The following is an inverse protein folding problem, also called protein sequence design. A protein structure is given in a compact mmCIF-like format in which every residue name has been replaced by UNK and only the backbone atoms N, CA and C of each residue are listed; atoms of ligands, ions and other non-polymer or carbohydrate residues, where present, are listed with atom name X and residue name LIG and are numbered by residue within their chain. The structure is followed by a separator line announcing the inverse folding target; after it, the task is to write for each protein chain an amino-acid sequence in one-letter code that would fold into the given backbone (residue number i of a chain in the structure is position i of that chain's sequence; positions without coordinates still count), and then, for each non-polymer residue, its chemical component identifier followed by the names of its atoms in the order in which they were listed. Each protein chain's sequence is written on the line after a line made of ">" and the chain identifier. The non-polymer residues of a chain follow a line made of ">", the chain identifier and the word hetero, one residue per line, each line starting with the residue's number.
data_IF_126187551721
#
_entry.id   IF_126187551721
#
_cell.length_a   1.000
_cell.length_b   1.000
_cell.length_c   1.000
_cell.angle_alpha   90.00
_cell.angle_beta   90.00
_cell.angle_gamma   90.00
#
_symmetry.space_group_name_H-M   'P 1'
#
loop_
_entity.id
_entity.type
_entity.pdbx_description
1 polymer ?
#
# COMPACT_ATOMS: atom_id res chain seq x y z
N UNK A 1 3.76 -3.77 -11.08
CA UNK A 1 3.09 -3.55 -9.96
C UNK A 1 2.38 -4.82 -9.45
N UNK A 2 1.71 -5.71 -10.37
CA UNK A 2 0.83 -6.60 -10.49
C UNK A 2 1.58 -8.02 -9.63
N UNK A 3 2.72 -7.96 -9.79
CA UNK A 3 3.76 -9.03 -8.93
C UNK A 3 3.78 -9.15 -7.60
N UNK A 4 3.76 -7.70 -6.92
CA UNK A 4 3.95 -6.88 -5.90
C UNK A 4 2.48 -7.10 -5.31
N UNK A 5 1.34 -6.87 -5.85
CA UNK A 5 0.13 -7.16 -5.67
C UNK A 5 -0.20 -8.90 -5.29
N UNK A 6 0.13 -9.82 -6.35
CA UNK A 6 0.13 -10.78 -6.21
C UNK A 6 0.60 -11.42 -4.48
N UNK A 7 2.28 -11.12 -4.30
CA UNK A 7 2.81 -11.32 -3.30
C UNK A 7 1.78 -10.34 -1.75
N UNK A 8 1.34 -9.60 -2.06
CA UNK A 8 0.45 -8.86 -0.63
C UNK A 8 -0.04 -10.29 -0.35
N UNK A 9 -0.90 -10.45 -1.87
CA UNK A 9 -2.08 -11.49 -1.51
C UNK A 9 -1.80 -12.99 -1.21
N UNK A 10 -0.87 -12.92 -1.62
CA UNK A 10 -0.31 -14.53 -1.02
C UNK A 10 0.19 -14.92 0.25
N UNK A 11 1.12 -13.64 0.29
CA UNK A 11 1.44 -13.49 2.22
C UNK A 11 0.13 -13.32 3.44
N UNK A 12 -0.99 -12.46 2.71
CA UNK A 12 -2.26 -12.43 3.41
C UNK A 12 -2.81 -13.89 3.76
N UNK A 13 -2.73 -14.61 2.53
CA UNK A 13 -2.89 -16.19 2.42
C UNK A 13 -2.64 -16.97 2.88
N UNK A 14 -0.61 -17.37 3.50
CA UNK A 14 -0.04 -17.90 3.50
C UNK A 14 -0.06 -18.16 4.85
N UNK A 15 -0.56 -17.00 5.98
CA UNK A 15 -0.60 -17.32 7.74
C UNK A 15 -0.78 -16.40 8.44
N UNK A 16 -0.57 -14.90 7.39
CA UNK A 16 -0.94 -13.99 8.32
C UNK A 16 -1.93 -13.20 8.25
N UNK A 17 -2.98 -13.65 7.46
CA UNK A 17 -4.47 -13.74 7.39
C UNK A 17 -5.45 -14.01 9.10
N UNK A 18 -4.81 -15.11 9.64
CA UNK A 18 -5.29 -15.13 11.49
C UNK A 18 -4.73 -13.81 12.29
N UNK A 19 -3.38 -13.37 12.32
CA UNK A 19 -2.70 -12.97 13.24
C UNK A 19 -3.44 -11.11 12.51
N UNK A 20 -3.74 -11.11 11.30
CA UNK A 20 -4.77 -9.78 10.95
C UNK A 20 -5.85 -9.44 11.63
N UNK A 21 -6.87 -10.61 11.64
CA UNK A 21 -8.12 -11.01 12.21
C UNK A 21 -8.13 -10.84 13.64
N UNK A 22 -6.97 -10.83 14.68
CA UNK A 22 -7.30 -10.69 16.45
C UNK A 22 -6.57 -8.82 16.25
N UNK A 23 -6.17 -8.48 15.62
CA UNK A 23 -5.65 -7.02 15.52
C UNK A 23 -7.01 -6.26 14.92
N UNK A 24 -6.84 -4.51 15.57
CA UNK A 24 -7.85 -3.63 15.22
C UNK A 24 -8.01 -3.18 13.88
N UNK A 25 -8.90 -2.95 13.18
CA UNK A 25 -8.98 -2.46 11.96
C UNK A 25 -8.10 -1.78 11.10
N UNK A 26 -7.38 -0.58 12.12
CA UNK A 26 -6.73 0.33 12.24
C UNK A 26 -5.37 -0.32 11.93
N UNK A 27 -4.69 -1.26 13.05
CA UNK A 27 -3.94 -1.98 12.83
C UNK A 27 -3.60 -2.66 11.71
N UNK A 28 -4.37 -3.55 11.42
CA UNK A 28 -4.11 -4.84 9.83
C UNK A 28 -4.19 -3.62 8.87
N UNK A 29 -4.91 -2.31 8.94
CA UNK A 29 -4.54 -1.34 7.48
C UNK A 29 -3.00 -0.97 7.53
N UNK A 30 -2.75 -0.65 8.66
CA UNK A 30 -1.22 -0.15 9.09
C UNK A 30 -0.41 -1.03 8.44
N UNK A 31 -0.33 -2.13 8.87
CA UNK A 31 0.68 -3.82 8.89
C UNK A 31 0.49 -3.75 7.25
N UNK A 32 -0.83 -4.16 6.62
CA UNK A 32 -0.83 -4.37 4.75
C UNK A 32 0.08 -2.82 4.58
N UNK A 33 0.34 -2.08 4.62
CA UNK A 33 0.31 -0.74 4.15
C UNK A 33 1.87 -1.06 4.05
N UNK A 34 2.70 -1.15 5.66
CA UNK A 34 3.57 -1.69 6.02
C UNK A 34 4.46 -3.11 5.05
N UNK A 35 3.55 -3.79 5.06
CA UNK A 35 4.28 -4.83 4.21
C UNK A 35 4.08 -4.69 2.72
N UNK A 36 3.31 -3.83 2.11
CA UNK A 36 3.25 -3.21 0.93
C UNK A 36 4.57 -2.18 0.57
N UNK A 37 5.25 -1.72 1.41
CA UNK A 37 5.65 -0.54 1.39
C UNK A 37 7.56 -1.06 1.31
N UNK A 38 7.38 -2.58 2.53
CA UNK A 38 8.59 -2.92 2.40
C UNK A 38 9.12 -3.50 1.66
N UNK A 39 8.39 -4.24 0.88
CA UNK A 39 8.22 -5.30 -1.08
C UNK A 39 9.36 -4.06 -1.64
N UNK A 40 9.19 -2.74 -1.22
CA UNK A 40 9.87 -1.41 -2.28
C UNK A 40 11.64 -1.32 -1.80
N UNK A 41 11.94 -1.90 -0.45
CA UNK A 41 12.90 -1.62 -0.07
C UNK A 41 14.00 -1.72 -0.73
N UNK A 42 13.90 -3.00 -1.41
CA UNK A 42 15.10 -3.64 -2.50
C UNK A 42 15.24 -2.57 -3.31
N UNK A 43 14.64 -1.69 -4.03
CA UNK A 43 14.31 -0.89 -5.25
C UNK A 43 14.44 0.48 -4.61
N UNK A 44 14.67 0.94 -3.38
CA UNK A 44 14.50 2.39 -2.78
C UNK A 44 15.65 3.31 -3.47
N UNK A 45 16.49 2.74 -3.95
CA UNK A 45 17.78 3.89 -4.55
C UNK A 45 17.11 4.13 -6.33
N UNK A 46 16.11 3.66 -6.50
CA UNK A 46 15.79 4.29 -8.10
C UNK A 46 14.23 4.52 -7.75
N UNK A 47 13.46 4.12 -7.08
CA UNK A 47 11.99 4.42 -6.52
C UNK A 47 11.68 6.07 -6.88
N UNK A 48 12.73 6.80 -6.09
CA UNK A 48 12.45 8.59 -6.69
C UNK A 48 12.22 8.26 -8.11
N UNK A 49 12.87 7.92 -9.23
CA UNK A 49 13.06 7.93 -10.49
C UNK A 49 11.87 7.01 -10.80
N UNK A 50 11.20 6.07 -10.43
CA UNK A 50 9.76 5.50 -10.58
C UNK A 50 9.06 5.84 -10.43
N UNK A 51 8.89 6.92 -9.51
CA UNK A 51 7.96 7.58 -9.00
C UNK A 51 7.62 8.74 -10.30
N UNK A 52 8.44 9.42 -10.56
CA UNK A 52 8.85 10.43 -11.31
C UNK A 52 8.02 10.30 -12.92
N UNK A 53 8.54 9.22 -13.07
CA UNK A 53 7.89 8.17 -14.52
C UNK A 53 6.61 8.11 -13.81
N UNK A 54 6.07 7.60 -13.15
CA UNK A 54 4.46 7.58 -12.90
C UNK A 54 3.73 8.45 -12.80
N UNK A 55 4.16 9.55 -12.63
CA UNK A 55 3.79 11.09 -12.21
C UNK A 55 3.82 11.82 -13.24
N UNK A 56 4.51 11.04 -14.67
CA UNK A 56 4.02 11.76 -15.88
C UNK A 56 2.69 11.60 -16.38
N UNK A 57 2.27 12.60 -17.31
CA UNK A 57 1.20 13.08 -17.67
C UNK A 57 0.59 11.88 -18.79
N UNK A 58 1.43 10.90 -19.73
CA UNK A 58 1.33 10.09 -20.16
C UNK A 58 1.49 8.59 -19.62
N UNK A 59 1.48 8.57 -17.93
CA UNK A 59 1.51 7.40 -17.15
C UNK A 59 1.15 7.62 -16.06
N UNK A 60 0.31 8.86 -15.96
CA UNK A 60 -0.29 9.27 -14.79
C UNK A 60 -2.11 8.61 -14.20
N UNK A 61 -2.68 7.78 -15.39
CA UNK A 61 -3.64 7.52 -15.35
C UNK A 61 -3.64 6.18 -15.43
N UNK A 62 -2.50 5.54 -15.45
CA UNK A 62 -2.15 4.00 -15.42
C UNK A 62 -2.08 4.49 -13.82
N UNK A 63 -0.97 4.68 -13.51
CA UNK A 63 -0.24 4.78 -12.19
C UNK A 63 -1.64 5.08 -11.64
N UNK A 64 -2.08 5.95 -11.19
CA UNK A 64 -3.31 6.19 -10.18
C UNK A 64 -4.33 5.26 -10.29
N UNK A 65 -4.90 4.46 -11.20
CA UNK A 65 -5.84 2.98 -11.30
C UNK A 65 -5.09 1.77 -10.70
N UNK A 66 -3.53 1.87 -11.03
CA UNK A 66 -2.98 0.24 -10.17
C UNK A 66 -2.74 1.10 -8.42
N UNK A 67 -2.63 2.28 -8.56
CA UNK A 67 -2.99 2.88 -7.05
C UNK A 67 -4.59 2.54 -6.28
N UNK A 68 -5.14 2.54 -7.54
CA UNK A 68 -6.60 2.75 -7.04
C UNK A 68 -6.90 1.11 -6.60
N UNK A 69 -6.61 0.07 -7.51
CA UNK A 69 -6.83 -1.32 -7.37
C UNK A 69 -5.70 -1.71 -5.68
N UNK A 70 -4.79 -1.42 -5.60
CA UNK A 70 -3.77 -1.87 -5.17
C UNK A 70 -4.50 -1.21 -3.55
N UNK A 71 -5.29 0.05 -3.33
CA UNK A 71 -5.92 0.35 -1.93
C UNK A 71 -7.07 -0.12 -1.68
N UNK A 72 -7.88 -1.10 -2.98
CA UNK A 72 -9.17 -1.84 -3.02
C UNK A 72 -8.66 -2.80 -2.13
N UNK A 73 -7.82 -3.83 -2.80
CA UNK A 73 -6.79 -5.12 -2.25
C UNK A 73 -6.65 -4.91 -1.05
N UNK A 74 -5.79 -3.86 0.17
CA UNK A 74 -5.54 -3.81 0.62
C UNK A 74 -7.05 -3.40 1.84
N UNK A 75 -8.34 -2.51 1.40
CA UNK A 75 -9.73 -2.67 2.34
C UNK A 75 -9.90 -3.69 2.06
N UNK A 76 -10.33 -4.74 1.52
CA UNK A 76 -10.85 -6.29 1.22
C UNK A 76 -9.79 -7.31 1.65
N UNK A 77 -8.34 -7.08 1.83
CA UNK A 77 -7.63 -7.85 2.84
C UNK A 77 -7.79 -7.58 4.48
N UNK A 78 -8.16 -6.62 5.05
CA UNK A 78 -8.52 -6.10 5.97
C UNK A 78 -9.88 -6.53 6.66
N UNK A 79 -10.19 -6.79 5.47
CA UNK A 79 -11.89 -7.48 6.13
C UNK A 79 -13.06 -6.46 5.95
N UNK A 80 -12.64 -5.25 5.66
CA UNK A 80 -13.72 -4.14 6.17
C UNK A 80 -14.67 -4.11 4.82
N UNK A 81 -16.25 -4.59 4.94
CA UNK A 81 -17.31 -4.58 3.92
C UNK A 81 -18.00 -3.28 4.44
N UNK A 82 -17.20 -2.37 3.84
CA UNK A 82 -18.32 -1.13 4.08
C UNK A 82 -19.17 -0.28 2.75
N UNK A 83 -19.87 0.45 3.73
CA UNK A 83 -21.11 0.68 2.12
C UNK A 83 -20.44 2.04 1.66
N UNK A 84 -21.22 2.06 -0.03
CA UNK A 84 -20.79 2.97 -1.30
C UNK A 84 -20.44 4.32 -1.13
N UNK A 85 -20.98 5.10 0.11
CA UNK A 85 -20.27 6.50 0.51
C UNK A 85 -18.77 6.75 0.76
N UNK A 86 -19.09 5.02 1.64
CA UNK A 86 -17.72 4.98 2.49
C UNK A 86 -16.21 4.74 1.71
N UNK A 87 -16.83 4.13 0.35
CA UNK A 87 -15.93 3.46 -0.67
C UNK A 87 -14.58 4.11 -0.92
N UNK A 88 -15.06 5.77 -1.57
CA UNK A 88 -14.77 6.98 -2.03
C UNK A 88 -13.50 7.64 -0.81
N UNK A 89 -14.11 7.84 0.49
CA UNK A 89 -13.59 8.20 1.83
C UNK A 89 -12.37 7.21 1.49
N UNK A 90 -12.57 6.03 1.94
CA UNK A 90 -11.89 5.13 2.02
C UNK A 90 -10.30 4.60 1.48
N UNK A 91 -10.74 4.92 0.01
CA UNK A 91 -9.89 4.62 -0.82
C UNK A 91 -8.89 6.43 -0.77
N UNK A 92 -9.69 7.53 -1.03
CA UNK A 92 -8.82 8.89 -0.22
C UNK A 92 -8.01 8.76 0.67
N UNK A 93 -8.78 8.49 1.77
CA UNK A 93 -7.69 8.60 2.85
C UNK A 93 -6.47 7.69 3.02
N UNK A 94 -6.97 6.06 2.46
CA UNK A 94 -5.71 5.27 2.57
C UNK A 94 -4.89 5.17 1.24
N UNK A 95 -5.14 5.73 0.75
CA UNK A 95 -3.98 6.26 -0.82
C UNK A 95 -3.39 7.69 -0.51
N UNK A 96 -3.78 8.61 0.04
CA UNK A 96 -3.10 9.44 1.14
C UNK A 96 -2.19 9.32 1.66
N UNK A 97 -2.87 8.51 2.94
CA UNK A 97 -1.78 7.49 3.62
C UNK A 97 -0.73 6.88 3.03
N UNK A 98 -1.40 6.10 2.19
CA UNK A 98 0.15 5.08 1.09
C UNK A 98 1.08 6.25 0.74
N UNK A 99 0.75 7.10 -0.10
CA UNK A 99 1.56 8.14 -0.64
C UNK A 99 2.60 9.22 0.42
N UNK A 100 1.74 9.78 1.51
CA UNK A 100 2.65 10.21 2.17
C UNK A 100 3.35 9.03 2.78
N UNK A 101 3.31 8.17 3.46
CA UNK A 101 4.37 6.90 3.86
C UNK A 101 5.40 6.57 2.62
N UNK A 102 4.99 6.56 1.34
CA UNK A 102 6.01 6.09 0.25
C UNK A 102 7.00 7.24 0.20
N UNK A 103 6.46 8.50 -0.19
CA UNK A 103 7.19 9.33 -0.26
C UNK A 103 8.12 9.70 1.12
N UNK A 104 7.81 9.81 2.27
CA UNK A 104 8.34 9.54 3.01
C UNK A 104 9.93 8.64 3.28
N UNK A 105 9.61 7.43 2.93
CA UNK A 105 10.42 5.96 2.87
C UNK A 105 11.47 6.77 1.61
N UNK A 106 11.45 7.82 0.84
CA UNK A 106 12.80 7.43 -0.12
C UNK A 106 13.78 9.06 1.15
N UNK A 107 12.92 9.22 1.99
CA UNK A 107 14.03 10.04 2.93
C UNK A 107 14.70 9.66 4.10
N UNK A 108 14.15 8.30 4.43
CA UNK A 108 14.21 7.67 5.33
C UNK A 108 15.85 6.52 5.43
N UNK A 109 16.85 7.15 6.32
CA UNK A 109 18.08 6.52 6.17
C UNK A 109 18.48 5.50 7.93
N UNK A 110 17.10 5.54 8.21
CA UNK A 110 17.32 4.57 9.39
C UNK A 110 17.39 2.87 9.22
N UNK A 111 18.08 2.39 10.16
CA UNK A 111 18.40 0.96 9.77
C UNK A 111 17.04 0.24 10.26
N UNK A 112 16.26 0.02 8.49
CA UNK A 112 15.13 -0.95 8.74
C UNK A 112 13.76 0.55 8.66
N UNK A 113 13.15 -0.14 7.93
CA UNK A 113 11.87 1.23 7.35
C UNK A 113 11.21 1.14 8.74
N UNK A 114 11.39 2.62 10.07
CA UNK A 114 10.73 3.14 10.63
C UNK A 114 9.42 3.64 10.23
N UNK A 115 8.66 2.59 9.46
CA UNK A 115 6.94 3.36 9.56
C UNK A 115 5.93 2.68 10.68
N UNK A 116 5.27 3.54 11.29
CA UNK A 116 4.42 3.37 12.36
C UNK A 116 4.82 1.98 13.21
#
# INVERSE_FOLDING_TARGET
>A
MDDCLQQLMDRVDAGEGELLKNLMLTERLSRLVRMRLEMQTPYISKWPQALSIQSQPANVSTSLKQRAVLVDEIWHAAGDSGSDIDWYVKRTVLGGIYSASEVYMLTDNSPGLHLF
#
